data_IF_003728618604
#
_entry.id   IF_003728618604
#
_cell.length_a   1.000
_cell.length_b   1.000
_cell.length_c   1.000
_cell.angle_alpha   90.00
_cell.angle_beta   90.00
_cell.angle_gamma   90.00
#
_symmetry.space_group_name_H-M   'P 1'
#
loop_
_entity.id
_entity.type
_entity.pdbx_description
1 polymer ?
#
# COMPACT_ATOMS: atom_id res chain seq x y z
N UNK A 1 -35.06 -32.95 -16.38
CA UNK A 1 -34.77 -31.53 -15.72
C UNK A 1 -33.43 -31.80 -14.86
N UNK A 2 -32.03 -31.40 -15.27
CA UNK A 2 -31.30 -31.30 -14.87
C UNK A 2 -30.80 -30.61 -14.56
N UNK A 3 -30.51 -30.38 -12.88
CA UNK A 3 -30.14 -29.19 -12.10
C UNK A 3 -28.46 -29.34 -12.32
N UNK A 4 -28.24 -29.02 -13.78
CA UNK A 4 -26.34 -28.39 -13.18
C UNK A 4 -26.00 -26.84 -12.47
N UNK A 5 -25.71 -27.73 -11.14
CA UNK A 5 -25.12 -26.57 -10.13
C UNK A 5 -23.63 -26.05 -10.88
N UNK A 6 -24.22 -24.65 -11.89
CA UNK A 6 -22.27 -24.44 -12.18
C UNK A 6 -22.20 -23.99 -11.09
N UNK A 7 -20.64 -24.13 -10.90
CA UNK A 7 -19.49 -23.93 -9.82
C UNK A 7 -19.83 -22.11 -9.95
N UNK A 8 -19.75 -21.63 -8.91
CA UNK A 8 -20.16 -20.10 -9.05
C UNK A 8 -18.99 -19.62 -9.13
N UNK A 9 -18.94 -18.55 -10.03
CA UNK A 9 -17.06 -18.24 -10.85
C UNK A 9 -16.96 -16.95 -9.67
N UNK A 10 -16.25 -17.79 -8.46
CA UNK A 10 -16.14 -16.91 -7.04
C UNK A 10 -14.63 -16.45 -7.33
N UNK A 11 -14.14 -16.30 -7.70
CA UNK A 11 -12.22 -16.77 -7.71
C UNK A 11 -11.32 -15.79 -8.28
N UNK A 12 -12.18 -14.51 -8.02
CA UNK A 12 -11.33 -13.15 -9.04
C UNK A 12 -12.00 -11.58 -8.41
N UNK A 13 -12.05 -11.84 -7.10
CA UNK A 13 -12.65 -10.59 -6.53
C UNK A 13 -12.02 -9.61 -5.15
N UNK A 14 -11.98 -8.53 -4.78
CA UNK A 14 -11.00 -8.29 -4.01
C UNK A 14 -11.53 -9.38 -2.42
N UNK A 15 -10.15 -9.62 -1.83
CA UNK A 15 -10.69 -9.98 -0.70
C UNK A 15 -10.16 -8.86 0.67
N UNK A 16 -10.67 -8.37 1.48
CA UNK A 16 -10.04 -7.60 2.53
C UNK A 16 -9.26 -8.08 3.51
N UNK A 17 -7.73 -8.28 3.87
CA UNK A 17 -6.77 -9.05 4.63
C UNK A 17 -7.12 -8.18 5.34
N UNK A 18 -7.38 -6.94 6.30
CA UNK A 18 -7.22 -6.18 7.51
C UNK A 18 -8.62 -6.22 8.36
N UNK A 19 -8.75 -6.50 9.52
CA UNK A 19 -10.08 -6.50 10.72
C UNK A 19 -10.04 -5.27 11.14
N UNK A 20 -8.96 -4.58 11.04
CA UNK A 20 -9.03 -2.93 11.69
C UNK A 20 -8.33 -2.28 10.68
N UNK A 21 -8.81 -0.70 10.69
CA UNK A 21 -7.60 0.16 9.98
C UNK A 21 -6.60 0.25 10.41
N UNK A 22 -5.85 -0.05 9.05
CA UNK A 22 -4.25 0.01 8.80
C UNK A 22 -3.78 1.66 9.08
N UNK A 23 -3.31 1.98 9.81
CA UNK A 23 -2.65 3.05 10.00
C UNK A 23 -0.93 3.33 9.96
N UNK A 24 -0.21 4.52 9.30
CA UNK A 24 0.64 4.72 9.21
C UNK A 24 1.05 6.06 9.21
N UNK A 25 2.38 6.88 9.68
CA UNK A 25 2.92 8.11 10.04
C UNK A 25 4.20 8.31 9.10
N UNK A 26 4.68 9.00 8.44
CA UNK A 26 5.80 9.80 7.73
C UNK A 26 6.87 9.59 8.20
N UNK A 27 7.29 9.85 9.68
CA UNK A 27 8.46 9.77 10.19
C UNK A 27 8.21 8.86 11.99
N UNK A 28 9.99 8.67 12.00
CA UNK A 28 10.17 8.28 13.35
C UNK A 28 9.53 6.61 13.25
N UNK A 29 9.68 6.01 12.18
CA UNK A 29 9.87 4.01 12.30
C UNK A 29 8.37 3.38 12.62
N UNK A 30 7.09 4.96 11.97
CA UNK A 30 5.83 4.49 12.33
C UNK A 30 4.99 3.95 11.52
N UNK A 31 5.49 2.98 11.00
CA UNK A 31 4.47 2.66 10.01
C UNK A 31 3.24 1.39 10.50
N UNK A 32 2.47 1.04 9.30
CA UNK A 32 1.09 0.46 9.64
C UNK A 32 1.16 -0.79 9.50
N UNK A 33 1.12 -1.75 10.46
CA UNK A 33 0.85 -2.94 10.52
C UNK A 33 -0.20 -3.60 9.91
N UNK A 34 0.26 -4.54 9.17
CA UNK A 34 -0.98 -5.43 8.26
C UNK A 34 -0.79 -6.84 8.94
N UNK A 35 -2.20 -7.24 10.15
CA UNK A 35 -2.26 -8.32 10.49
C UNK A 35 -2.72 -9.33 9.27
N UNK A 36 -2.10 -9.70 8.66
CA UNK A 36 -3.07 -11.33 7.78
C UNK A 36 -3.40 -12.15 8.57
N UNK A 37 -4.99 -12.20 8.30
CA UNK A 37 -5.99 -13.38 8.81
C UNK A 37 -6.15 -14.07 7.81
N UNK A 38 -5.51 -14.39 6.77
CA UNK A 38 -5.86 -15.36 5.84
C UNK A 38 -5.92 -16.93 6.17
N UNK A 39 -7.07 -17.56 5.78
CA UNK A 39 -7.08 -19.05 6.46
C UNK A 39 -5.83 -19.88 6.06
N UNK A 40 -5.50 -19.98 4.55
CA UNK A 40 -4.31 -20.30 4.07
C UNK A 40 -3.40 -19.31 3.19
N UNK A 41 -2.57 -20.23 3.00
CA UNK A 41 -1.79 -19.62 2.59
C UNK A 41 -1.87 -18.87 1.02
N UNK A 42 -1.62 -17.85 -0.45
CA UNK A 42 -2.18 -17.23 -0.76
C UNK A 42 -1.11 -16.71 -1.73
N UNK A 43 -1.43 -16.93 -3.22
CA UNK A 43 -0.40 -16.30 -4.35
C UNK A 43 -1.32 -15.05 -4.58
N UNK A 44 -0.63 -13.96 -4.43
CA UNK A 44 -1.25 -12.43 -3.80
C UNK A 44 -0.66 -11.92 -5.48
N UNK A 45 -1.47 -11.75 -6.21
CA UNK A 45 -1.75 -10.81 -7.66
C UNK A 45 -1.60 -9.59 -7.66
N UNK A 46 -2.69 -8.68 -6.97
CA UNK A 46 -2.66 -7.48 -6.65
C UNK A 46 -3.06 -7.29 -4.76
N UNK A 47 -2.81 -5.53 -4.90
CA UNK A 47 -2.69 -5.22 -3.43
C UNK A 47 -3.07 -3.70 -3.77
N UNK A 48 -4.57 -3.67 -2.82
CA UNK A 48 -5.00 -2.23 -3.17
C UNK A 48 -5.54 -1.72 -1.34
N UNK A 49 -4.87 -0.68 -1.43
CA UNK A 49 -4.88 0.51 -0.04
C UNK A 49 -6.11 0.96 -0.60
N UNK A 50 -7.16 1.06 0.37
CA UNK A 50 -8.31 1.64 0.10
C UNK A 50 -8.69 2.87 1.44
N UNK A 51 -8.07 4.24 0.98
CA UNK A 51 -8.23 5.65 1.87
C UNK A 51 -9.51 5.55 2.79
N UNK A 52 -9.28 5.96 4.40
CA UNK A 52 -10.32 5.88 5.39
C UNK A 52 -10.54 7.01 5.91
N UNK A 53 -9.32 7.75 5.67
CA UNK A 53 -9.17 9.23 6.67
C UNK A 53 -7.92 9.38 7.12
N UNK A 54 -7.39 10.83 7.06
CA UNK A 54 -6.15 11.42 7.58
C UNK A 54 -5.57 11.98 6.71
N UNK A 55 -4.09 12.53 6.48
CA UNK A 55 -3.40 13.15 5.93
C UNK A 55 -1.64 12.94 6.04
N UNK A 56 -1.19 12.90 5.27
CA UNK A 56 0.48 12.82 5.34
C UNK A 56 1.22 14.07 4.49
N UNK A 57 2.16 14.53 4.83
CA UNK A 57 3.11 15.57 3.76
C UNK A 57 4.38 15.34 4.88
N UNK A 58 5.35 15.63 3.49
CA UNK A 58 6.89 15.80 3.21
C UNK A 58 7.42 16.82 3.85
N UNK A 59 6.24 17.87 4.95
CA UNK A 59 6.93 19.43 4.95
C UNK A 59 6.63 19.65 6.27
N UNK A 60 6.63 20.52 6.58
CA UNK A 60 5.76 21.56 7.69
C UNK A 60 4.53 21.74 7.70
N UNK A 61 4.35 22.41 6.01
CA UNK A 61 3.79 23.07 5.20
C UNK A 61 2.27 22.46 5.04
N UNK A 62 1.02 22.96 5.16
CA UNK A 62 0.14 21.75 5.51
C UNK A 62 -0.61 22.42 3.80
N UNK A 63 0.03 22.93 3.20
CA UNK A 63 -0.43 22.86 1.37
C UNK A 63 0.03 21.52 0.63
N UNK A 64 1.00 21.09 1.42
CA UNK A 64 1.23 19.67 1.06
C UNK A 64 1.17 18.52 1.57
N UNK A 65 -0.44 18.55 2.11
CA UNK A 65 -1.22 17.49 2.47
C UNK A 65 -1.72 16.96 1.64
N UNK A 66 -0.87 15.55 1.40
CA UNK A 66 -1.78 14.53 0.43
C UNK A 66 -2.42 12.77 1.04
N UNK A 67 -3.02 12.24 0.76
CA UNK A 67 -3.13 10.63 0.85
C UNK A 67 -1.88 9.43 0.66
N UNK A 68 -1.29 9.98 -0.17
CA UNK A 68 -0.34 8.81 -0.67
C UNK A 68 1.10 9.25 -1.34
N UNK A 69 1.45 10.56 -0.33
CA UNK A 69 2.81 11.06 -0.60
C UNK A 69 3.04 12.51 0.01
N UNK A 70 3.38 13.25 -1.02
CA UNK A 70 3.20 15.03 -1.30
C UNK A 70 2.54 15.67 -2.12
N UNK A 71 1.70 16.79 -1.79
CA UNK A 71 1.13 17.66 -2.99
C UNK A 71 2.09 18.57 -3.39
N UNK A 72 3.23 18.12 -3.46
CA UNK A 72 4.13 19.14 -4.00
C UNK A 72 4.32 19.85 -5.74
N UNK A 73 3.55 19.28 -6.65
CA UNK A 73 3.24 19.54 -8.10
C UNK A 73 5.25 18.73 -8.65
N UNK A 74 5.14 17.41 -7.91
CA UNK A 74 6.05 16.67 -8.42
C UNK A 74 5.86 15.98 -9.52
N UNK A 75 6.62 15.23 -10.08
CA UNK A 75 6.54 14.52 -11.54
C UNK A 75 6.76 13.26 -10.37
N UNK A 76 7.28 12.72 -9.00
CA UNK A 76 7.00 11.19 -8.50
C UNK A 76 6.51 11.76 -6.67
N UNK A 77 4.80 11.93 -6.83
CA UNK A 77 4.45 12.29 -5.76
C UNK A 77 3.61 11.56 -4.99
N UNK A 78 4.04 9.95 -4.85
CA UNK A 78 3.92 8.83 -4.18
C UNK A 78 4.84 8.35 -3.66
N UNK A 79 4.61 8.27 -2.02
CA UNK A 79 5.55 7.20 -1.21
C UNK A 79 5.42 6.47 -0.48
N UNK A 80 4.17 5.91 -0.34
CA UNK A 80 3.49 4.55 0.27
C UNK A 80 4.17 3.24 -0.61
N UNK A 81 4.65 2.91 0.19
CA UNK A 81 5.65 1.50 0.21
C UNK A 81 5.11 0.04 0.85
N UNK A 82 4.35 -0.80 0.30
CA UNK A 82 4.52 -2.06 1.04
C UNK A 82 5.87 -2.66 1.03
N UNK A 83 5.72 -3.87 2.23
CA UNK A 83 6.75 -4.29 2.94
C UNK A 83 6.32 -5.47 3.48
N UNK A 84 7.19 -6.89 3.17
CA UNK A 84 7.23 -7.75 4.66
C UNK A 84 7.77 -7.30 5.84
N UNK A 85 7.79 -8.25 6.57
CA UNK A 85 8.61 -7.76 8.40
C UNK A 85 9.95 -7.67 8.57
N UNK A 86 10.24 -7.91 7.20
CA UNK A 86 11.94 -7.61 7.21
C UNK A 86 12.22 -6.24 6.82
N UNK A 87 11.22 -5.34 5.96
CA UNK A 87 11.23 -4.42 5.56
C UNK A 87 11.81 -4.44 4.26
N UNK A 88 11.80 -5.91 3.43
CA UNK A 88 11.92 -5.97 1.94
C UNK A 88 10.34 -5.55 1.26
N UNK A 89 11.08 -4.53 0.18
CA UNK A 89 9.72 -3.91 -0.61
C UNK A 89 8.94 -5.27 -1.37
N UNK A 90 7.54 -5.08 -1.10
CA UNK A 90 6.73 -6.10 -1.82
C UNK A 90 5.95 -5.09 -3.04
N UNK A 91 5.67 -3.79 -3.11
CA UNK A 91 5.03 -2.90 -3.26
C UNK A 91 5.53 -1.46 -3.43
N UNK A 92 5.49 -0.43 -4.46
CA UNK A 92 5.66 -0.69 -5.90
C UNK A 92 6.79 -1.55 -6.34
N UNK A 93 6.68 -2.06 -7.70
CA UNK A 93 7.44 -2.96 -8.31
C UNK A 93 9.04 -1.84 -8.08
N UNK A 94 9.91 -2.39 -8.02
CA UNK A 94 11.12 -1.46 -7.55
C UNK A 94 11.56 -0.93 -9.26
N UNK A 95 10.79 -1.09 -10.62
CA UNK A 95 11.15 -0.54 -11.97
C UNK A 95 10.36 0.72 -11.59
N UNK A 96 8.65 0.69 -10.98
CA UNK A 96 8.53 2.29 -10.75
C UNK A 96 9.18 3.62 -9.69
N UNK A 97 10.15 2.92 -8.87
CA UNK A 97 10.79 3.88 -8.33
C UNK A 97 11.72 4.72 -9.03
N UNK A 98 11.41 6.07 -8.97
CA UNK A 98 12.89 6.78 -9.34
C UNK A 98 13.91 7.40 -8.83
N UNK A 99 13.73 7.47 -7.01
CA UNK A 99 14.49 7.39 -6.62
C UNK A 99 14.48 6.33 -5.33
N UNK A 100 15.93 5.76 -5.61
CA UNK A 100 16.13 4.18 -4.17
C UNK A 100 16.21 5.11 -3.05
N UNK A 101 16.25 6.43 -2.83
CA UNK A 101 17.43 6.65 -1.67
C UNK A 101 16.27 7.17 -0.80
N UNK A 102 14.73 7.66 -1.30
CA UNK A 102 13.54 8.21 -0.07
C UNK A 102 12.47 7.62 -0.82
N UNK A 103 12.41 6.86 -1.80
CA UNK A 103 11.36 6.06 -3.04
C UNK A 103 10.63 6.63 -3.27
N UNK A 104 10.67 7.82 -3.88
CA UNK A 104 9.66 8.67 -4.47
C UNK A 104 9.08 8.19 -6.06
N UNK A 105 8.14 7.97 -6.29
CA UNK A 105 7.55 7.54 -7.69
C UNK A 105 6.06 7.95 -8.08
N UNK A 106 6.08 7.85 -9.13
CA UNK A 106 4.45 7.80 -9.74
C UNK A 106 3.68 7.08 -10.63
N UNK A 107 2.17 6.69 -10.68
CA UNK A 107 1.78 6.01 -11.26
C UNK A 107 0.59 5.98 -12.18
N UNK A 108 0.62 5.84 -13.33
CA UNK A 108 -0.24 6.96 -14.43
C UNK A 108 -1.65 6.30 -13.39
N UNK A 109 -2.63 7.55 -13.64
CA UNK A 109 -3.81 7.36 -13.07
C UNK A 109 -4.16 7.50 -11.53
N UNK A 110 -2.55 7.77 -10.90
CA UNK A 110 -2.86 8.10 -9.60
C UNK A 110 -2.59 9.29 -9.14
N UNK A 111 -3.78 10.19 -8.86
CA UNK A 111 -2.92 11.52 -7.89
C UNK A 111 -3.26 10.87 -6.20
N UNK A 112 -1.67 11.72 -6.03
CA UNK A 112 -1.93 11.76 -4.33
C UNK A 112 -2.29 12.02 -3.16
N UNK A 113 -3.32 12.78 -3.96
CA UNK A 113 -4.39 14.03 -2.60
C UNK A 113 -5.53 12.95 -3.08
N UNK A 114 -6.10 12.88 -4.38
CA UNK A 114 -7.60 12.51 -4.82
C UNK A 114 -8.24 11.07 -4.78
N UNK A 115 -7.13 10.50 -4.64
CA UNK A 115 -7.62 8.66 -5.52
C UNK A 115 -7.85 8.04 -3.89
N UNK A 116 -9.06 7.63 -4.09
CA UNK A 116 -9.81 7.28 -3.03
C UNK A 116 -8.92 5.47 -2.84
N UNK A 117 -8.40 5.27 -3.85
CA UNK A 117 -7.49 3.71 -4.13
C UNK A 117 -6.17 4.11 -4.48
N UNK A 118 -5.06 3.38 -3.96
CA UNK A 118 -3.73 3.05 -4.22
C UNK A 118 -3.66 1.39 -4.57
N UNK A 119 -3.64 0.95 -5.94
CA UNK A 119 -3.47 -0.30 -6.61
C UNK A 119 -2.09 -0.34 -6.70
N UNK A 120 -1.65 -1.90 -6.58
CA UNK A 120 -0.08 -2.02 -6.40
C UNK A 120 -0.79 -3.56 -7.73
N UNK A 121 -0.50 -3.59 -8.96
CA UNK A 121 -0.63 -4.97 -9.86
C UNK A 121 0.31 -5.46 -10.11
N UNK A 122 0.54 -6.86 -10.14
CA UNK A 122 1.65 -8.11 -10.35
C UNK A 122 1.33 -9.17 -11.08
N UNK A 123 0.26 -9.15 -11.82
CA UNK A 123 -0.71 -10.95 -12.43
C UNK A 123 0.67 -11.40 -12.93
N UNK A 124 1.25 -10.93 -13.44
CA UNK A 124 2.78 -12.09 -13.82
C UNK A 124 3.43 -12.61 -13.39
N UNK A 125 3.69 -11.80 -12.00
CA UNK A 125 4.81 -12.43 -10.36
C UNK A 125 4.48 -12.41 -9.59
N UNK A 126 3.19 -12.66 -9.23
CA UNK A 126 2.89 -12.62 -8.02
C UNK A 126 3.16 -12.70 -6.33
N UNK A 127 3.43 -12.88 -5.48
CA UNK A 127 3.92 -13.38 -4.32
C UNK A 127 3.68 -14.01 -3.86
N UNK A 128 4.02 -15.01 -2.93
CA UNK A 128 3.70 -15.61 -1.75
C UNK A 128 3.51 -15.68 -0.47
N UNK A 129 2.28 -15.48 -0.04
CA UNK A 129 1.55 -15.01 1.33
C UNK A 129 1.46 -16.17 2.15
N UNK A 130 2.52 -16.43 3.43
CA UNK A 130 1.84 -17.13 4.14
C UNK A 130 0.92 -16.79 4.75
N UNK A 131 0.47 -18.03 5.57
CA UNK A 131 -0.39 -17.34 6.69
C UNK A 131 0.00 -16.90 7.91
N UNK A 132 -1.02 -15.79 8.24
CA UNK A 132 -0.22 -15.12 9.55
C UNK A 132 0.87 -14.03 9.14
N UNK A 133 1.51 -14.15 8.17
CA UNK A 133 2.79 -13.11 8.28
C UNK A 133 2.17 -11.59 7.96
N UNK A 134 2.96 -11.05 8.72
CA UNK A 134 2.79 -9.37 8.71
C UNK A 134 3.43 -8.97 7.42
N UNK A 135 2.38 -7.86 6.65
CA UNK A 135 2.98 -6.98 5.81
C UNK A 135 2.86 -5.40 6.50
N UNK A 136 3.47 -5.07 6.29
CA UNK A 136 4.08 -3.23 6.31
C UNK A 136 3.61 -2.09 5.43
N UNK A 137 3.07 -1.24 5.11
CA UNK A 137 2.61 0.29 4.96
C UNK A 137 3.36 1.43 5.75
N UNK A 138 4.63 1.68 4.96
CA UNK A 138 5.54 2.96 5.23
C UNK A 138 5.08 3.87 3.81
N UNK A 139 5.47 5.16 4.43
CA UNK A 139 6.36 5.88 3.71
C UNK A 139 7.84 5.63 3.33
N UNK A 140 8.02 6.09 2.10
CA UNK A 140 9.63 5.72 1.81
C UNK A 140 10.39 6.32 2.38
N UNK A 141 10.11 7.39 2.90
CA UNK A 141 11.18 8.37 4.01
C UNK A 141 11.71 8.12 4.81
N UNK A 142 10.46 7.49 5.65
CA UNK A 142 10.70 6.80 7.20
C UNK A 142 11.24 5.65 7.19
N UNK A 143 10.91 4.62 6.18
CA UNK A 143 11.54 3.79 5.44
C UNK A 143 12.84 3.35 5.69
N UNK A 144 13.52 4.26 4.74
CA UNK A 144 15.18 4.69 4.19
C UNK A 144 15.42 5.29 5.71
N UNK A 145 15.43 5.62 6.90
CA UNK A 145 15.29 7.02 7.28
C UNK A 145 15.99 8.14 6.93
N UNK A 146 15.30 8.63 6.05
CA UNK A 146 16.28 9.63 5.51
C UNK A 146 14.87 11.15 4.96
N UNK A 147 15.23 12.22 5.11
CA UNK A 147 14.92 13.37 4.94
C UNK A 147 12.81 12.94 5.70
N UNK A 148 12.65 12.31 6.70
CA UNK A 148 11.63 12.18 7.10
C UNK A 148 11.16 13.04 8.77
N UNK A 149 12.22 13.50 9.04
CA UNK A 149 12.35 14.49 10.34
C UNK A 149 11.38 15.87 9.96
N UNK A 150 10.95 16.17 8.94
CA UNK A 150 10.04 16.93 9.25
C UNK A 150 8.56 16.55 8.85
N UNK A 151 8.62 15.56 8.51
CA UNK A 151 7.10 14.93 7.82
C UNK A 151 6.07 14.56 8.72
N UNK A 152 4.92 15.20 8.67
CA UNK A 152 4.17 14.82 9.13
C UNK A 152 2.67 14.13 9.12
N UNK A 153 1.81 13.98 9.82
CA UNK A 153 0.21 13.25 9.74
C UNK A 153 0.31 11.70 9.76
N UNK A 154 -0.79 11.08 9.44
CA UNK A 154 -1.19 9.98 9.62
C UNK A 154 -2.32 9.43 8.81
N UNK A 155 -1.94 9.18 7.93
CA UNK A 155 -3.12 8.25 7.23
C UNK A 155 -3.58 6.80 7.85
N UNK A 156 -5.09 6.26 7.06
CA UNK A 156 -5.16 5.02 7.69
C UNK A 156 -5.80 4.57 6.33
N UNK A 157 -5.95 3.11 6.03
CA UNK A 157 -6.31 2.66 4.69
C UNK A 157 -6.97 1.23 5.59
N UNK A 158 -8.16 0.67 4.45
CA UNK A 158 -7.85 -0.53 4.55
C UNK A 158 -7.47 -1.68 3.63
N UNK A 159 -7.11 -2.44 3.92
CA UNK A 159 -5.85 -3.56 2.24
C UNK A 159 -6.97 -4.60 1.93
N UNK A 160 -6.87 -4.37 0.73
CA UNK A 160 -7.26 -5.99 -0.20
C UNK A 160 -6.52 -6.28 -0.97
N UNK A 161 -6.66 -7.58 -1.31
CA UNK A 161 -5.70 -8.53 -2.09
C UNK A 161 -6.40 -8.95 -2.94
N UNK A 162 -5.64 -9.29 -4.13
CA UNK A 162 -6.41 -10.22 -5.15
C UNK A 162 -5.30 -11.46 -5.45
N UNK A 163 -5.62 -12.79 -5.18
CA UNK A 163 -4.96 -13.94 -5.27
C UNK A 163 -5.44 -15.17 -6.28
N UNK A 164 -4.67 -15.96 -6.07
CA UNK A 164 -5.24 -16.92 -7.41
C UNK A 164 -5.16 -18.31 -6.17
#
# INVERSE_FOLDING_TARGET
PSFTQQPGNKSFEWAQLNLRQVCFECSGDRHGTIYNFLSEPRLVAAMKLVYRGGEIRCTPNKAYNSRWGCHSGSKTPLNVIVTDQRNNIIYPRTEYLKDLSTLWYAMPGVDESYSNELVFTNFGVPFYLEKHRELRIWCGEDLKNKNDGDNQGRVCVDVYIKYY
#
